data_IF_142108384481
#
_entry.id   IF_142108384481
#
_cell.length_a   1.000
_cell.length_b   1.000
_cell.length_c   1.000
_cell.angle_alpha   90.00
_cell.angle_beta   90.00
_cell.angle_gamma   90.00
#
_symmetry.space_group_name_H-M   'P 1'
#
loop_
_entity.id
_entity.type
_entity.pdbx_description
1 polymer ?
#
# COMPACT_ATOMS: atom_id res chain seq x y z
N UNK A 1 2.75 1.16 11.62
CA UNK A 1 2.94 1.78 10.81
C UNK A 1 4.17 1.16 9.52
N UNK A 2 4.05 1.06 8.48
CA UNK A 2 5.17 0.96 7.25
C UNK A 2 6.27 1.56 7.74
N UNK A 3 7.68 0.90 8.87
CA UNK A 3 8.18 1.70 9.11
C UNK A 3 9.26 1.45 8.29
N UNK A 4 9.29 1.33 6.95
CA UNK A 4 10.22 1.41 5.88
C UNK A 4 9.92 1.09 4.52
N UNK A 5 10.33 1.57 3.67
CA UNK A 5 10.37 1.36 2.18
C UNK A 5 9.54 -0.14 2.07
N UNK A 6 8.46 0.31 1.02
CA UNK A 6 7.97 -1.46 0.90
C UNK A 6 7.36 -1.46 -0.18
N UNK A 7 7.99 -2.30 -1.26
CA UNK A 7 7.92 -2.00 -3.12
C UNK A 7 5.72 -2.64 -2.71
N UNK A 8 5.39 -1.65 -3.54
CA UNK A 8 4.01 -2.05 -3.98
C UNK A 8 3.46 -1.54 -5.74
N UNK A 9 2.48 -1.64 -6.06
CA UNK A 9 2.11 -1.61 -7.34
C UNK A 9 0.67 -1.10 -7.18
N UNK A 10 -0.21 -0.23 -8.27
CA UNK A 10 -1.10 -0.13 -8.80
C UNK A 10 -2.08 -1.48 -9.29
N UNK A 11 -3.28 -1.24 -8.59
CA UNK A 11 -4.07 -2.93 -8.85
C UNK A 11 -4.20 -3.15 -10.06
N UNK A 12 -4.54 -1.39 -10.56
CA UNK A 12 -4.97 -2.05 -12.63
C UNK A 12 -3.29 -2.51 -13.00
N UNK A 13 -2.77 -2.94 -12.87
CA UNK A 13 -1.66 -2.64 -13.59
C UNK A 13 -0.50 -4.11 -12.89
N UNK A 14 -0.72 -4.42 -11.20
CA UNK A 14 -0.47 -6.13 -11.00
C UNK A 14 -1.61 -5.86 -9.31
N UNK A 15 -2.15 -6.51 -10.08
CA UNK A 15 -3.59 -6.60 -9.23
C UNK A 15 -2.95 -7.64 -7.71
N UNK A 16 -2.09 -8.75 -7.81
CA UNK A 16 -1.48 -9.00 -6.81
C UNK A 16 -1.04 -8.33 -5.79
N UNK A 17 -0.34 -7.33 -5.88
CA UNK A 17 0.86 -6.13 -5.42
C UNK A 17 -0.23 -4.85 -5.13
N UNK A 18 -1.20 -4.58 -5.86
CA UNK A 18 -2.31 -3.62 -5.38
C UNK A 18 -3.17 -4.03 -4.09
N UNK A 19 -2.84 -5.17 -3.80
CA UNK A 19 -3.87 -5.37 -2.29
C UNK A 19 -3.18 -5.23 -1.74
N UNK A 20 -4.00 -4.87 -0.46
CA UNK A 20 -3.50 -4.68 1.20
C UNK A 20 -4.58 -4.70 2.32
N UNK A 21 -4.34 -5.00 3.38
CA UNK A 21 -4.99 -5.40 4.53
C UNK A 21 -4.64 -3.64 5.76
N UNK A 22 -5.30 -3.23 6.21
CA UNK A 22 -5.22 -2.81 7.61
C UNK A 22 -5.62 -3.99 8.72
N UNK A 23 -4.47 -3.75 9.60
CA UNK A 23 -4.71 -4.54 10.36
C UNK A 23 -4.75 -3.74 12.14
N UNK A 24 -5.11 -3.78 12.90
CA UNK A 24 -4.69 -3.58 14.47
C UNK A 24 -5.47 -4.85 15.73
N UNK A 25 -4.85 -4.39 16.74
CA UNK A 25 -5.12 -5.47 17.75
C UNK A 25 -5.24 -7.28 17.01
N UNK A 26 -3.99 -7.41 16.25
CA UNK A 26 -4.13 -8.85 15.69
C UNK A 26 -5.38 -8.99 14.54
N UNK A 27 -6.25 -8.04 14.03
CA UNK A 27 -7.71 -8.40 13.69
C UNK A 27 -7.34 -7.43 12.35
N UNK A 28 -7.93 -8.05 11.09
CA UNK A 28 -8.35 -7.08 9.84
C UNK A 28 -9.31 -6.25 10.22
N UNK A 29 -9.04 -5.00 10.02
CA UNK A 29 -10.10 -3.54 10.11
C UNK A 29 -10.32 -3.29 8.61
N UNK A 30 -9.50 -3.51 7.59
CA UNK A 30 -9.95 -2.96 6.63
C UNK A 30 -9.41 -3.49 5.17
N UNK A 31 -10.09 -3.47 4.26
CA UNK A 31 -9.20 -4.26 2.82
C UNK A 31 -9.15 -3.34 1.29
N UNK A 32 -8.36 -2.83 1.24
CA UNK A 32 -8.18 -2.28 0.45
C UNK A 32 -7.26 -2.32 -0.70
N UNK A 33 -7.78 -1.61 -2.36
CA UNK A 33 -6.55 -1.76 -3.42
C UNK A 33 -6.09 -0.35 -3.95
N UNK A 34 -4.76 -0.42 -4.24
CA UNK A 34 -3.83 0.73 -4.34
C UNK A 34 -4.42 0.92 -6.09
N UNK A 35 -4.73 2.64 -6.09
CA UNK A 35 -5.17 2.65 -7.24
C UNK A 35 -4.00 3.80 -7.95
N UNK A 36 -3.12 4.52 -6.82
CA UNK A 36 -2.02 5.65 -6.99
C UNK A 36 -1.20 5.73 -6.66
N UNK A 37 -0.14 5.56 -6.47
CA UNK A 37 1.25 5.87 -6.14
C UNK A 37 1.97 6.91 -6.08
N UNK A 38 2.15 7.92 -5.16
CA UNK A 38 2.32 9.61 -5.03
C UNK A 38 4.23 9.42 -5.05
N UNK A 39 4.40 9.95 -5.78
CA UNK A 39 6.13 9.79 -5.60
C UNK A 39 6.57 10.50 -4.18
N UNK A 40 7.72 9.99 -3.67
CA UNK A 40 8.38 10.35 -2.58
C UNK A 40 8.74 11.93 -2.67
N UNK A 41 8.44 12.78 -1.68
CA UNK A 41 9.33 14.21 -1.79
C UNK A 41 9.95 14.17 -1.09
N UNK A 42 11.08 13.57 -1.98
CA UNK A 42 12.24 13.78 -2.12
C UNK A 42 12.60 15.96 -2.94
N UNK A 43 12.39 16.57 -1.99
CA UNK A 43 13.10 18.27 -2.21
C UNK A 43 13.95 17.58 -2.93
N UNK A 44 14.92 17.46 -4.05
CA UNK A 44 16.36 18.06 -4.91
C UNK A 44 16.53 19.34 -4.34
#
# INVERSE_FOLDING_TARGET
MLGGAVCVECFRDFAQMGRFTLRDEGKTIAVGKIVKILPSISSD
#
